data_IF_948938426240
#
_entry.id   IF_948938426240
#
_cell.length_a   1.000
_cell.length_b   1.000
_cell.length_c   1.000
_cell.angle_alpha   90.00
_cell.angle_beta   90.00
_cell.angle_gamma   90.00
#
_symmetry.space_group_name_H-M   'P 1'
#
loop_
_entity.id
_entity.type
_entity.pdbx_description
1 polymer ?
#
# COMPACT_ATOMS: atom_id res chain seq x y z
N UNK A 1 -7.65 17.54 11.85
CA UNK A 1 -8.26 16.07 12.38
C UNK A 1 -8.04 15.45 11.06
N UNK A 2 -6.86 14.87 11.06
CA UNK A 2 -6.37 14.17 9.56
C UNK A 2 -5.97 12.81 9.79
N UNK A 3 -6.95 12.13 9.82
CA UNK A 3 -6.35 10.28 9.98
C UNK A 3 -5.64 10.19 8.33
N UNK A 4 -4.26 10.16 8.57
CA UNK A 4 -3.66 10.29 6.41
C UNK A 4 -4.16 8.40 6.74
N UNK A 5 -5.49 8.29 6.57
CA UNK A 5 -5.53 6.85 6.09
C UNK A 5 -5.19 5.97 4.35
N UNK A 6 -5.45 7.13 3.92
CA UNK A 6 -5.06 7.07 2.24
C UNK A 6 -3.76 7.39 2.07
N UNK A 7 -2.82 7.69 2.97
CA UNK A 7 -1.45 7.39 2.56
C UNK A 7 -0.81 6.08 2.31
N UNK A 8 -1.63 5.17 3.16
CA UNK A 8 -0.82 3.17 3.09
C UNK A 8 -1.51 2.91 2.17
N UNK A 9 -2.78 3.39 1.58
CA UNK A 9 -3.56 2.87 0.55
C UNK A 9 -2.47 3.55 -0.85
N UNK A 10 -2.18 4.63 -1.22
CA UNK A 10 -1.30 5.31 -1.82
C UNK A 10 0.05 4.59 -2.14
N UNK A 11 1.03 4.19 -0.71
CA UNK A 11 2.26 3.67 -0.83
C UNK A 11 2.13 2.06 -0.86
N UNK A 12 0.85 1.74 -0.83
CA UNK A 12 0.43 0.26 -1.49
C UNK A 12 0.10 -0.32 -2.94
N UNK A 13 -0.89 0.70 -3.25
CA UNK A 13 -0.77 1.00 -5.10
C UNK A 13 0.42 1.11 -5.14
N UNK A 14 1.29 2.20 -5.29
CA UNK A 14 2.69 2.33 -5.68
C UNK A 14 3.55 1.42 -5.73
N UNK A 15 3.68 0.53 -4.96
CA UNK A 15 4.57 -0.23 -4.59
C UNK A 15 3.84 -1.53 -5.67
N UNK A 16 2.64 -2.39 -5.54
CA UNK A 16 1.96 -3.06 -6.21
C UNK A 16 2.58 -2.50 -7.41
N UNK A 17 2.09 -1.47 -8.04
CA UNK A 17 2.50 -1.03 -9.35
C UNK A 17 3.63 -1.45 -10.09
N UNK A 18 4.47 -1.12 -9.38
CA UNK A 18 6.12 -1.53 -9.81
C UNK A 18 6.07 -2.69 -9.64
N UNK A 19 5.73 -3.51 -8.60
CA UNK A 19 6.16 -5.31 -8.35
C UNK A 19 5.50 -5.99 -9.56
N UNK A 20 4.21 -5.26 -10.08
CA UNK A 20 3.11 -5.54 -11.39
C UNK A 20 4.09 -5.49 -12.70
N UNK A 21 4.89 -4.70 -12.39
CA UNK A 21 5.45 -4.09 -14.13
C UNK A 21 6.40 -4.97 -13.76
N UNK A 22 7.24 -5.08 -12.80
CA UNK A 22 9.25 -5.90 -12.66
C UNK A 22 8.59 -7.65 -12.74
N UNK A 23 7.07 -8.42 -12.35
CA UNK A 23 7.13 -9.80 -12.87
C UNK A 23 5.95 -10.22 -14.04
N UNK A 24 6.14 -8.39 -14.81
CA UNK A 24 5.28 -9.06 -15.77
C UNK A 24 3.55 -9.23 -15.36
N UNK A 25 3.24 -8.96 -14.60
CA UNK A 25 2.16 -9.25 -14.04
C UNK A 25 1.08 -8.58 -12.98
N UNK A 26 0.95 -7.57 -13.55
CA UNK A 26 0.24 -6.32 -12.93
C UNK A 26 -1.14 -6.39 -12.14
N UNK A 27 -1.85 -7.83 -12.76
CA UNK A 27 -2.74 -8.21 -11.49
C UNK A 27 -2.23 -8.38 -10.87
N UNK A 28 -1.29 -9.17 -10.11
CA UNK A 28 -0.65 -10.27 -8.94
C UNK A 28 -0.36 -8.85 -8.20
N UNK A 29 0.65 -8.02 -8.62
CA UNK A 29 1.08 -6.64 -8.36
C UNK A 29 0.12 -5.92 -7.68
N UNK A 30 -0.87 -5.91 -8.36
CA UNK A 30 -1.87 -4.90 -7.89
C UNK A 30 -2.67 -4.97 -6.95
N UNK A 31 -2.91 -6.47 -6.94
CA UNK A 31 -3.95 -6.99 -5.96
C UNK A 31 -3.01 -7.37 -4.69
N UNK A 32 -1.86 -7.67 -4.38
CA UNK A 32 -0.96 -7.61 -3.19
C UNK A 32 -0.87 -5.97 -2.77
N UNK A 33 -0.84 -4.79 -4.14
CA UNK A 33 -0.85 -4.00 -3.48
C UNK A 33 -2.06 -3.12 -3.00
N UNK A 34 -3.04 -3.18 -3.66
CA UNK A 34 -4.29 -2.80 -2.94
C UNK A 34 -4.62 -3.67 -1.76
N UNK A 35 -4.18 -4.79 -1.19
CA UNK A 35 -4.27 -5.73 -0.63
C UNK A 35 -3.67 -5.05 1.44
N UNK A 36 -2.01 -4.96 0.72
CA UNK A 36 -1.05 -4.40 1.84
C UNK A 36 -2.02 -2.98 1.99
N UNK A 37 -1.80 -2.17 0.99
CA UNK A 37 -2.35 -0.69 1.25
C UNK A 37 -3.83 -0.46 1.85
N UNK A 38 -4.69 -1.52 1.69
CA UNK A 38 -6.12 -1.26 2.39
C UNK A 38 -5.95 -2.21 3.94
N UNK A 39 -4.95 -2.54 3.94
CA UNK A 39 -4.70 -3.38 5.74
C UNK A 39 -3.95 -2.43 6.15
N UNK A 40 -3.31 -1.43 5.46
CA UNK A 40 -2.46 -0.27 6.65
C UNK A 40 -1.34 -0.88 6.59
N UNK A 41 -0.83 -1.82 6.30
CA UNK A 41 0.58 -2.50 6.61
C UNK A 41 1.71 -1.62 6.98
N UNK A 42 1.70 -0.09 5.98
CA UNK A 42 2.70 0.60 5.99
C UNK A 42 2.37 1.83 6.70
N UNK A 43 1.11 2.02 7.44
CA UNK A 43 0.59 3.05 8.49
C UNK A 43 1.43 2.26 10.11
N UNK A 44 2.92 3.14 10.49
CA UNK A 44 3.79 2.99 11.43
C UNK A 44 2.19 3.86 12.35
N UNK A 45 1.87 3.52 13.41
CA UNK A 45 1.04 3.67 14.59
C UNK A 45 2.31 4.64 15.20
N UNK A 46 2.71 5.78 15.28
CA UNK A 46 3.02 6.47 16.20
C UNK A 46 2.84 5.79 17.38
N UNK A 47 3.48 5.35 18.06
CA UNK A 47 2.61 5.17 20.17
C UNK A 47 2.90 6.62 20.06
N UNK A 48 2.10 7.76 20.08
CA UNK A 48 2.55 8.59 21.69
C UNK A 48 2.66 7.99 22.42
N UNK A 49 4.01 8.37 23.30
CA UNK A 49 4.54 8.38 24.05
C UNK A 49 3.83 9.69 25.08
#
# INVERSE_FOLDING_TARGET
MEKDDGSSLGIGISLGLIYGLVFDNLALGLALGVALGSAGVFVRKKKKK
#
